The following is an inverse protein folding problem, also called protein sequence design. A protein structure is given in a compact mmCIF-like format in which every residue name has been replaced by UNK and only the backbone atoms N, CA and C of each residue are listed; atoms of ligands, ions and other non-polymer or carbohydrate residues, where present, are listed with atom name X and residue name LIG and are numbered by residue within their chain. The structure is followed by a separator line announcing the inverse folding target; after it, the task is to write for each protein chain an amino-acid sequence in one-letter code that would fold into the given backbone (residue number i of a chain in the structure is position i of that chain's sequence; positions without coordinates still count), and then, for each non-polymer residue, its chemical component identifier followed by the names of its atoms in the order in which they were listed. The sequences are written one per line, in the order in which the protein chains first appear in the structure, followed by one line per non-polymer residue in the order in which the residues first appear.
data_IF_289353877960
#
_entry.id   IF_289353877960
#
_cell.length_a   1.000
_cell.length_b   1.000
_cell.length_c   1.000
_cell.angle_alpha   90.00
_cell.angle_beta   90.00
_cell.angle_gamma   90.00
#
_symmetry.space_group_name_H-M   'P 1'
#
loop_
_entity.id
_entity.type
_entity.pdbx_description
1 polymer ?
#
# COMPACT_ATOMS: atom_id res chain seq x y z
N UNK A 1 8.06 -3.14 25.09
CA UNK A 1 7.91 -2.36 24.64
C UNK A 1 9.28 -1.81 23.72
N UNK A 2 8.98 -2.31 23.00
CA UNK A 2 10.41 -1.53 21.90
C UNK A 2 10.54 -0.45 21.78
N UNK A 3 11.86 0.55 22.20
CA UNK A 3 11.82 1.32 21.57
C UNK A 3 11.57 2.40 20.33
N UNK A 4 11.00 3.55 20.52
CA UNK A 4 10.86 4.31 19.03
C UNK A 4 12.19 4.51 18.54
N UNK A 5 12.43 3.60 17.38
CA UNK A 5 13.84 3.68 16.41
C UNK A 5 13.91 4.61 15.91
N UNK A 6 14.79 5.65 16.80
CA UNK A 6 14.66 7.15 16.38
C UNK A 6 15.57 6.98 15.01
N UNK A 7 15.39 6.23 14.27
CA UNK A 7 16.66 6.04 13.04
C UNK A 7 16.22 6.71 12.11
N UNK A 8 16.62 7.77 11.32
CA UNK A 8 16.28 8.57 10.42
C UNK A 8 16.85 7.89 9.31
N UNK A 9 15.66 7.19 8.52
CA UNK A 9 16.59 5.96 7.20
C UNK A 9 16.39 7.12 6.12
N UNK A 10 17.67 6.87 4.96
CA UNK A 10 17.23 7.85 4.02
C UNK A 10 16.44 7.81 2.92
N UNK A 11 15.62 9.04 2.59
CA UNK A 11 14.53 8.93 2.07
C UNK A 11 14.90 8.23 0.47
N UNK A 12 13.89 7.23 -0.09
CA UNK A 12 14.57 6.41 -1.12
C UNK A 12 15.33 7.37 -2.39
N UNK A 13 16.19 6.79 -2.95
CA UNK A 13 16.82 8.14 -3.90
C UNK A 13 15.67 8.31 -5.23
N UNK A 14 14.83 7.28 -5.54
CA UNK A 14 13.86 7.20 -6.46
C UNK A 14 12.45 6.73 -6.27
N UNK A 15 11.78 6.66 -7.45
CA UNK A 15 10.35 5.77 -7.32
C UNK A 15 10.85 4.33 -7.19
N UNK A 16 11.35 3.63 -7.92
CA UNK A 16 11.94 2.19 -8.28
C UNK A 16 12.35 2.00 -7.14
N UNK A 17 13.17 2.84 -6.06
CA UNK A 17 13.75 2.01 -4.96
C UNK A 17 12.77 2.14 -4.25
N UNK A 18 11.85 3.13 -3.88
CA UNK A 18 10.86 2.72 -3.22
C UNK A 18 9.88 1.51 -2.91
N UNK A 19 9.73 1.62 -4.32
CA UNK A 19 8.46 0.35 -4.85
C UNK A 19 9.44 -0.90 -4.31
N UNK A 20 10.53 -0.96 -4.57
CA UNK A 20 11.45 -2.24 -4.30
C UNK A 20 11.79 -2.67 -2.63
N UNK A 21 11.84 -1.10 -2.23
CA UNK A 21 11.72 -1.29 -0.27
C UNK A 21 10.45 -1.64 0.54
N UNK A 22 9.67 -1.45 -0.36
CA UNK A 22 8.16 -1.64 0.28
C UNK A 22 8.34 -3.36 -0.24
N UNK A 23 8.35 -3.89 -1.26
CA UNK A 23 8.15 -5.10 -1.37
C UNK A 23 9.09 -5.54 -0.73
N UNK A 24 10.12 -5.59 -0.54
CA UNK A 24 11.11 -5.89 1.17
C UNK A 24 10.41 -6.41 1.85
N UNK A 25 10.08 -4.70 2.51
CA UNK A 25 9.08 -4.78 3.85
C UNK A 25 8.33 -6.24 3.84
N UNK A 26 7.16 -5.54 2.97
CA UNK A 26 5.96 -6.82 3.01
C UNK A 26 6.46 -8.16 3.39
N UNK A 27 7.50 -8.40 2.34
CA UNK A 27 7.74 -9.57 2.35
C UNK A 27 8.70 -10.02 3.35
N UNK A 28 9.42 -9.29 4.22
CA UNK A 28 9.79 -10.05 5.55
C UNK A 28 8.77 -9.64 6.80
N UNK A 29 7.75 -8.71 6.79
CA UNK A 29 6.55 -8.96 7.45
C UNK A 29 5.88 -9.99 7.59
N UNK A 30 5.20 -10.52 6.32
CA UNK A 30 4.36 -11.99 6.18
C UNK A 30 5.00 -13.18 6.43
N UNK A 31 6.55 -12.84 6.23
CA UNK A 31 7.40 -14.34 5.75
C UNK A 31 6.96 -15.12 4.21
N UNK A 32 6.52 -13.84 3.02
CA UNK A 32 6.03 -14.16 1.95
C UNK A 32 6.93 -13.89 0.88
N UNK A 33 7.08 -14.13 -0.11
CA UNK A 33 7.39 -13.59 -1.49
C UNK A 33 6.38 -12.59 -1.89
N UNK A 34 6.72 -10.74 -1.68
CA UNK A 34 5.73 -10.04 -2.43
C UNK A 34 6.37 -9.68 -4.00
N UNK A 35 5.67 -9.49 -5.10
CA UNK A 35 6.03 -9.05 -6.20
C UNK A 35 5.27 -8.04 -7.00
N UNK A 36 6.14 -7.68 -7.68
CA UNK A 36 5.27 -5.85 -8.47
C UNK A 36 4.33 -6.65 -9.57
N UNK A 37 3.23 -6.19 -9.41
CA UNK A 37 1.77 -6.83 -10.32
C UNK A 37 2.19 -6.14 -11.43
N UNK A 38 2.53 -7.34 -12.42
CA UNK A 38 2.56 -6.83 -14.16
C UNK A 38 3.89 -5.91 -14.45
N UNK A 39 3.64 -5.04 -15.31
CA UNK A 39 4.53 -4.10 -16.05
C UNK A 39 4.05 -2.94 -16.67
N UNK A 40 4.84 -1.82 -16.64
CA UNK A 40 4.29 -0.37 -17.17
C UNK A 40 3.59 -0.59 -18.38
N UNK A 41 2.60 0.20 -18.49
CA UNK A 41 1.69 -0.01 -19.78
C UNK A 41 0.56 -1.05 -19.65
N UNK A 42 0.67 -2.20 -18.37
CA UNK A 42 -0.63 -3.25 -18.30
C UNK A 42 -1.50 -2.14 -16.89
N UNK A 43 -2.59 -2.94 -16.98
CA UNK A 43 -3.75 -2.06 -16.27
C UNK A 43 -3.73 -2.81 -15.15
N UNK A 44 -2.82 -2.24 -13.89
CA UNK A 44 -2.54 -3.00 -12.89
C UNK A 44 -3.72 -2.79 -11.49
N UNK A 45 -4.45 -2.16 -12.33
CA UNK A 45 -5.81 -1.90 -11.14
C UNK A 45 -5.55 -1.39 -9.95
N UNK A 46 -4.83 -0.29 -9.43
CA UNK A 46 -3.98 0.45 -8.54
C UNK A 46 -3.09 -0.40 -7.59
N UNK A 47 -3.12 -1.67 -8.24
CA UNK A 47 -2.18 -2.60 -7.06
C UNK A 47 -0.60 -2.38 -7.76
N UNK A 48 0.33 -2.35 -7.02
CA UNK A 48 2.22 -2.19 -7.63
C UNK A 48 2.80 -3.85 -6.79
N UNK A 49 2.34 -3.96 -6.38
CA UNK A 49 2.81 -5.41 -6.00
C UNK A 49 1.83 -5.93 -5.01
N UNK A 50 2.04 -7.58 -5.12
CA UNK A 50 1.15 -8.47 -4.08
C UNK A 50 2.00 -9.56 -3.86
N UNK A 51 1.46 -10.32 -2.89
CA UNK A 51 1.96 -11.40 -2.18
C UNK A 51 0.37 -12.46 -1.59
N UNK A 52 1.52 -13.94 -1.70
CA UNK A 52 0.30 -14.87 -1.18
C UNK A 52 0.31 -15.77 -0.47
N UNK A 53 -0.48 -15.58 0.98
CA UNK A 53 0.24 -16.05 2.32
C UNK A 53 -0.57 -17.58 1.67
N UNK A 54 0.21 -18.33 3.01
CA UNK A 54 -0.01 -19.89 2.67
C UNK A 54 -1.62 -20.51 3.06
N UNK A 55 -2.17 -19.40 3.08
CA UNK A 55 -4.02 -19.90 3.29
C UNK A 55 -4.16 -19.30 2.26
N UNK A 56 -3.79 -18.95 1.11
CA UNK A 56 -4.15 -18.53 -0.19
C UNK A 56 -4.58 -17.09 -0.44
N UNK A 57 -4.83 -16.08 1.08
CA UNK A 57 -5.35 -14.85 0.95
C UNK A 57 -4.79 -13.77 0.10
N UNK A 58 -4.52 -12.88 -0.39
CA UNK A 58 -3.90 -11.90 -1.71
C UNK A 58 -3.84 -10.84 -0.56
N UNK A 59 -2.71 -10.21 -0.96
CA UNK A 59 -2.34 -8.70 -0.07
C UNK A 59 -2.23 -8.15 -1.11
N UNK A 60 -2.16 -6.65 -1.05
CA UNK A 60 -2.08 -6.32 -2.04
C UNK A 60 -1.87 -4.92 -2.05
N UNK A 61 -0.94 -4.23 -2.48
CA UNK A 61 -0.06 -3.17 -1.88
C UNK A 61 -0.05 -1.84 -3.08
N UNK A 62 -0.15 -0.76 -2.90
CA UNK A 62 0.06 0.25 -3.33
C UNK A 62 1.09 1.28 -3.03
N UNK A 63 1.94 1.33 -3.39
CA UNK A 63 3.18 2.54 -3.00
C UNK A 63 3.31 3.82 -3.50
N UNK A 64 2.47 4.90 -2.55
CA UNK A 64 2.65 6.49 -2.31
C UNK A 64 3.85 7.15 -2.34
N UNK A 65 5.27 7.17 -2.83
CA UNK A 65 6.09 7.96 -2.19
C UNK A 65 5.72 9.38 -3.02
N UNK A 66 6.82 10.32 -2.59
CA UNK A 66 6.75 11.84 -3.21
C UNK A 66 8.26 11.92 -3.48
N UNK A 67 7.70 12.36 -4.99
CA UNK A 67 9.62 12.79 -5.79
C UNK A 67 9.79 14.05 -4.70
N UNK A 68 11.45 14.54 -4.65
CA UNK A 68 11.55 15.26 -3.95
C UNK A 68 10.82 16.95 -4.34
N UNK A 69 10.39 17.14 -5.64
CA UNK A 69 10.31 18.29 -6.03
C UNK A 69 8.64 18.90 -6.45
N UNK A 70 7.78 17.91 -6.30
CA UNK A 70 6.52 18.44 -7.13
C UNK A 70 5.12 17.87 -6.60
N UNK A 71 5.18 16.31 -5.60
CA UNK A 71 3.95 15.94 -5.30
C UNK A 71 3.06 16.37 -4.51
N UNK A 72 2.09 17.04 -4.64
CA UNK A 72 1.09 17.36 -3.64
C UNK A 72 1.19 16.34 -2.41
N UNK A 73 0.58 16.75 -1.51
CA UNK A 73 0.29 15.70 -0.38
C UNK A 73 -1.01 14.95 -0.41
N UNK A 74 -0.64 13.46 -0.19
CA UNK A 74 -1.32 12.47 0.13
C UNK A 74 -2.81 13.08 0.39
N UNK A 75 -4.03 12.53 -0.03
CA UNK A 75 -4.97 13.62 0.66
C UNK A 75 -5.81 12.17 0.70
N UNK A 76 -7.34 12.76 1.83
CA UNK A 76 -8.23 11.64 1.91
C UNK A 76 -8.85 10.45 0.19
N UNK A 77 -8.95 12.15 -0.72
CA UNK A 77 -9.11 11.36 -1.87
C UNK A 77 -8.66 10.66 -2.49
N UNK A 78 -7.12 10.00 -2.46
CA UNK A 78 -6.36 9.79 -2.76
C UNK A 78 -6.05 8.13 -2.81
N UNK A 79 -6.57 7.91 -1.00
CA UNK A 79 -7.26 6.69 -0.53
C UNK A 79 -8.15 5.99 -1.49
N UNK A 80 -9.27 7.14 -1.46
CA UNK A 80 -10.65 6.82 -1.94
C UNK A 80 -10.10 6.21 -3.30
N UNK A 81 -9.10 6.53 -4.22
CA UNK A 81 -9.06 6.86 -5.45
C UNK A 81 -8.01 5.18 -5.57
N UNK A 82 -7.38 4.97 -4.70
CA UNK A 82 -6.64 3.49 -4.66
C UNK A 82 -7.80 2.70 -4.53
N UNK A 83 -8.42 2.46 -3.15
CA UNK A 83 -9.57 1.20 -3.03
C UNK A 83 -10.66 1.18 -4.22
N UNK A 84 -11.11 2.24 -4.98
CA UNK A 84 -11.48 2.05 -6.01
C UNK A 84 -11.24 1.64 -7.17
N UNK A 85 -9.60 1.89 -7.33
CA UNK A 85 -8.93 1.03 -8.71
C UNK A 85 -8.86 -0.38 -8.43
N UNK A 86 -8.45 -1.02 -7.43
CA UNK A 86 -8.78 -2.57 -6.53
C UNK A 86 -10.72 -3.26 -7.23
N UNK A 87 -11.63 -2.45 -7.28
CA UNK A 87 -12.40 -3.14 -7.63
C UNK A 87 -12.66 -3.59 -9.13
N UNK A 88 -11.69 -3.77 -10.00
CA UNK A 88 -11.44 -4.21 -10.93
C UNK A 88 -10.47 -5.56 -11.32
N UNK A 89 -9.71 -5.65 -10.05
CA UNK A 89 -9.10 -6.48 -9.64
C UNK A 89 -9.48 -7.96 -9.88
N UNK A 90 -9.35 -8.84 -10.30
CA UNK A 90 -9.81 -10.09 -10.75
C UNK A 90 -9.71 -11.04 -9.86
N UNK A 91 -8.95 -10.84 -8.49
CA UNK A 91 -9.24 -11.81 -7.57
C UNK A 91 -9.63 -11.00 -6.13
N UNK A 92 -10.24 -12.10 -5.38
CA UNK A 92 -10.17 -11.39 -3.65
C UNK A 92 -9.10 -11.28 -3.26
N UNK A 93 -9.14 -9.56 -2.73
CA UNK A 93 -7.73 -9.36 -1.80
C UNK A 93 -8.85 -9.27 -0.38
N UNK A 94 -7.57 -9.82 0.53
CA UNK A 94 -7.73 -10.07 1.64
C UNK A 94 -7.56 -9.35 2.74
N UNK A 95 -6.57 -8.05 1.74
CA UNK A 95 -5.60 -7.04 2.61
C UNK A 95 -5.37 -6.09 1.78
N UNK A 96 -5.56 -5.33 1.80
CA UNK A 96 -4.74 -3.57 0.86
C UNK A 96 -4.25 -2.66 1.80
N UNK A 97 -3.10 -2.58 1.56
CA UNK A 97 -1.90 -1.11 1.98
C UNK A 97 -1.69 -0.53 1.14
N UNK A 98 -1.99 1.05 1.47
CA UNK A 98 -0.99 2.07 0.69
C UNK A 98 0.22 2.36 1.88
N UNK A 99 1.32 2.05 0.89
CA UNK A 99 2.25 2.45 1.71
C UNK A 99 3.08 4.13 0.98
N UNK A 100 3.31 4.60 2.06
CA UNK A 100 3.62 6.07 1.51
C UNK A 100 4.70 6.59 2.42
N UNK A 101 5.75 7.78 1.59
CA UNK A 101 6.75 8.07 2.07
C UNK A 101 6.30 9.64 3.37
N UNK A 102 5.08 10.02 3.04
CA UNK A 102 4.11 10.71 3.40
C UNK A 102 4.24 10.80 5.06
N UNK A 103 4.57 12.00 5.74
CA UNK A 103 4.40 12.04 7.44
C UNK A 103 2.92 11.44 7.62
N UNK A 104 2.49 10.91 8.66
CA UNK A 104 1.34 10.58 9.53
C UNK A 104 0.17 11.66 9.62
N UNK A 105 -0.80 11.42 9.28
CA UNK A 105 -1.51 12.67 9.01
C UNK A 105 -2.97 12.16 9.56
N UNK A 106 -3.69 12.57 10.73
CA UNK A 106 -5.13 12.25 11.47
C UNK A 106 -5.95 11.61 10.08
N UNK A 107 -6.17 12.86 9.04
CA UNK A 107 -7.14 12.68 8.38
C UNK A 107 -7.42 11.50 7.81
N UNK A 108 -5.77 11.21 7.16
CA UNK A 108 -5.41 10.05 6.24
C UNK A 108 -5.66 9.23 6.98
N UNK A 109 -5.78 8.83 8.40
CA UNK A 109 -5.26 7.58 9.24
C UNK A 109 -7.02 7.55 9.91
N UNK A 110 -7.97 8.44 9.82
CA UNK A 110 -9.42 8.16 10.24
C UNK A 110 -10.08 7.82 8.76
N UNK A 111 -9.90 8.56 7.45
CA UNK A 111 -10.51 7.94 6.93
C UNK A 111 -9.86 6.64 6.21
N UNK A 112 -9.05 6.00 6.59
CA UNK A 112 -8.40 4.48 5.99
C UNK A 112 -9.51 3.49 6.99
N UNK A 113 -9.43 4.15 8.44
CA UNK A 113 -9.93 3.35 9.41
C UNK A 113 -11.79 3.37 8.78
N UNK A 114 -12.06 4.21 8.82
CA UNK A 114 -13.90 4.44 8.17
C UNK A 114 -14.32 3.32 6.69
N UNK A 115 -13.02 3.62 5.94
CA UNK A 115 -13.05 2.81 4.94
C UNK A 115 -12.97 1.18 4.86
N UNK A 116 -11.62 1.03 5.91
CA UNK A 116 -11.81 -0.48 6.46
C UNK A 116 -12.47 -1.06 7.49
N UNK A 117 -13.40 0.12 8.17
CA UNK A 117 -14.91 -0.35 8.72
C UNK A 117 -15.87 -0.89 7.68
N UNK A 118 -16.13 0.55 6.99
CA UNK A 118 -16.86 -0.34 6.11
C UNK A 118 -17.05 -1.53 5.59
N UNK A 119 -15.84 -1.61 4.47
CA UNK A 119 -15.75 -3.02 3.52
C UNK A 119 -15.64 -4.01 4.37
N UNK A 120 -15.22 -4.26 5.90
CA UNK A 120 -15.53 -5.34 6.99
C UNK A 120 -16.79 -5.72 6.59
N UNK A 121 -18.04 -4.64 6.91
CA UNK A 121 -19.44 -5.02 7.36
C UNK A 121 -20.17 -5.23 5.63
N UNK A 122 -19.32 -4.85 4.84
CA UNK A 122 -19.29 -5.40 3.38
C UNK A 122 -18.90 -6.85 2.66
N UNK A 123 -18.40 -7.69 3.72
CA UNK A 123 -17.53 -8.48 2.80
C UNK A 123 -16.54 -8.25 2.47
N UNK A 124 -15.90 -7.28 2.13
CA UNK A 124 -14.59 -6.61 1.05
C UNK A 124 -13.42 -7.10 1.76
N UNK A 125 -12.33 -6.60 1.51
CA UNK A 125 -10.92 -6.54 2.32
C UNK A 125 -10.88 -5.75 3.14
N UNK A 126 -9.67 -6.06 4.32
CA UNK A 126 -9.74 -5.25 5.33
C UNK A 126 -8.43 -3.96 4.87
#
# INVERSE_FOLDING_TARGET
MTAPNNASYPIPADWQNFERLCITLMSEIYGCKFQVYGRSGQRQNGVDALGILPNGDVIAVQCKGRDQGYGSRLKPKDIHTAVRETKNFKNRIAHFYILSTSPNDVALEDEAVQITRSHLLQGRFR
#
